data_IF_886969374183
#
_entry.id   IF_886969374183
#
_cell.length_a   1.000
_cell.length_b   1.000
_cell.length_c   1.000
_cell.angle_alpha   90.00
_cell.angle_beta   90.00
_cell.angle_gamma   90.00
#
_symmetry.space_group_name_H-M   'P 1'
#
loop_
_entity.id
_entity.type
_entity.pdbx_description
1 polymer ?
#
# COMPACT_ATOMS: atom_id res chain seq x y z
N UNK A 1 1.15 -14.57 10.70
CA UNK A 1 1.23 -13.74 9.24
C UNK A 1 0.83 -14.44 8.10
N UNK A 2 0.42 -13.31 7.66
CA UNK A 2 -0.14 -13.64 5.84
C UNK A 2 1.28 -13.68 5.36
N UNK A 3 1.70 -14.76 4.69
CA UNK A 3 2.63 -15.02 4.05
C UNK A 3 2.76 -14.07 2.61
N UNK A 4 4.19 -13.51 2.30
CA UNK A 4 3.91 -12.27 1.55
C UNK A 4 3.15 -12.40 0.66
N UNK A 5 3.05 -14.06 0.04
CA UNK A 5 2.12 -13.92 -1.39
C UNK A 5 0.80 -13.93 -0.93
N UNK A 6 0.00 -14.10 0.09
CA UNK A 6 -1.26 -13.91 0.47
C UNK A 6 -1.44 -12.52 1.03
N UNK A 7 -0.48 -11.12 1.27
CA UNK A 7 -0.35 -9.93 1.24
C UNK A 7 -0.56 -9.57 -0.21
N UNK A 8 -0.02 -10.27 -1.25
CA UNK A 8 0.25 -9.44 -2.50
C UNK A 8 -1.01 -10.11 -3.33
N UNK A 9 -1.29 -10.83 -3.15
CA UNK A 9 -3.12 -11.37 -3.47
C UNK A 9 -4.41 -10.59 -2.97
N UNK A 10 -4.22 -10.23 -1.36
CA UNK A 10 -4.83 -9.22 -0.47
C UNK A 10 -4.49 -8.07 -1.11
N UNK A 11 -3.58 -7.46 -2.08
CA UNK A 11 -2.94 -6.45 -2.12
C UNK A 11 -4.27 -5.95 -3.80
N UNK A 12 -3.89 -7.45 -4.42
CA UNK A 12 -4.67 -7.18 -6.02
C UNK A 12 -6.06 -6.84 -5.84
N UNK A 13 -6.66 -8.23 -4.40
CA UNK A 13 -7.82 -7.73 -4.43
C UNK A 13 -8.43 -6.74 -4.07
N UNK A 14 -7.49 -5.86 -3.20
CA UNK A 14 -8.53 -4.49 -2.53
C UNK A 14 -8.10 -3.64 -3.69
N UNK A 15 -7.17 -3.66 -4.21
CA UNK A 15 -7.32 -2.46 -5.55
C UNK A 15 -8.12 -2.81 -6.18
N UNK A 16 -8.56 -3.99 -6.67
CA UNK A 16 -9.18 -4.21 -8.12
C UNK A 16 -10.37 -4.76 -7.84
N UNK A 17 -10.71 -5.67 -6.82
CA UNK A 17 -11.72 -6.33 -6.22
C UNK A 17 -11.69 -7.93 -7.24
N UNK A 18 -10.95 -7.83 -7.41
CA UNK A 18 -10.89 -9.58 -8.28
C UNK A 18 -10.53 -10.41 -6.85
N UNK A 19 -10.75 -11.76 -7.28
CA UNK A 19 -10.98 -12.68 -6.17
C UNK A 19 -9.72 -13.06 -5.83
N UNK A 20 -8.88 -13.32 -5.55
CA UNK A 20 -7.87 -14.69 -5.05
C UNK A 20 -7.89 -15.67 -5.96
N UNK A 21 -6.59 -15.90 -6.51
CA UNK A 21 -6.52 -17.42 -7.43
C UNK A 21 -5.35 -17.98 -6.94
N UNK A 22 -5.39 -19.50 -7.66
CA UNK A 22 -4.40 -20.12 -7.16
C UNK A 22 -3.15 -19.86 -6.40
N UNK A 23 -2.24 -18.72 -7.56
CA UNK A 23 -1.06 -17.75 -7.46
C UNK A 23 -1.68 -16.78 -7.64
N UNK A 24 -0.06 -15.81 -7.07
CA UNK A 24 -0.41 -14.19 -7.37
C UNK A 24 -0.32 -14.08 -8.20
N UNK A 25 0.73 -14.57 -9.54
CA UNK A 25 0.48 -14.35 -10.95
C UNK A 25 -0.60 -14.07 -12.02
N UNK A 26 -1.89 -15.43 -11.08
CA UNK A 26 -2.69 -15.14 -12.02
C UNK A 26 -3.56 -14.81 -11.35
N UNK A 27 -3.89 -14.04 -10.05
CA UNK A 27 -4.22 -13.22 -9.58
C UNK A 27 -4.36 -11.83 -10.12
N UNK A 28 -2.92 -11.51 -10.59
CA UNK A 28 -2.42 -9.97 -11.21
C UNK A 28 -2.65 -10.24 -12.68
N UNK A 29 -2.76 -11.33 -13.38
CA UNK A 29 -3.73 -11.62 -14.90
C UNK A 29 -5.20 -11.13 -15.05
N UNK A 30 -5.44 -11.86 -13.99
CA UNK A 30 -7.14 -11.71 -13.94
C UNK A 30 -7.63 -9.94 -13.89
N UNK A 31 -6.65 -9.74 -12.69
CA UNK A 31 -6.84 -8.40 -12.50
C UNK A 31 -6.47 -7.56 -13.26
N UNK A 32 -5.32 -7.33 -14.15
CA UNK A 32 -4.63 -6.72 -15.05
C UNK A 32 -5.68 -6.95 -16.76
N UNK A 33 -6.57 -8.09 -16.88
CA UNK A 33 -7.66 -8.14 -17.92
C UNK A 33 -9.14 -6.90 -17.23
N UNK A 34 -9.00 -6.38 -16.38
CA UNK A 34 -10.10 -5.06 -16.02
C UNK A 34 -9.42 -4.14 -17.30
N UNK A 35 -8.07 -3.91 -17.37
CA UNK A 35 -7.39 -2.85 -17.78
C UNK A 35 -7.09 -1.58 -16.63
N UNK A 36 -6.62 -0.50 -17.47
CA UNK A 36 -6.24 0.38 -16.90
C UNK A 36 -7.81 1.51 -16.22
N UNK A 37 -8.23 1.69 -14.75
CA UNK A 37 -9.10 1.92 -13.98
C UNK A 37 -8.46 3.61 -14.15
N UNK A 38 -9.15 4.61 -14.53
CA UNK A 38 -9.41 6.14 -14.49
C UNK A 38 -10.24 6.70 -13.73
N UNK A 39 -10.35 7.83 -12.21
CA UNK A 39 -11.57 8.02 -11.79
C UNK A 39 -11.24 8.69 -11.90
N UNK A 40 -11.60 10.12 -12.19
CA UNK A 40 -11.83 11.23 -12.90
C UNK A 40 -12.01 11.90 -11.74
N UNK A 41 -12.43 11.56 -10.64
CA UNK A 41 -12.39 12.12 -9.02
C UNK A 41 -11.43 11.55 -8.07
N UNK A 42 -10.83 10.55 -8.44
CA UNK A 42 -10.00 10.69 -8.08
C UNK A 42 -7.90 10.76 -8.49
N UNK A 43 -7.64 11.56 -6.85
CA UNK A 43 -6.00 12.63 -7.14
C UNK A 43 -5.06 11.06 -7.65
N UNK A 44 -5.45 10.04 -7.64
CA UNK A 44 -4.20 8.84 -8.14
C UNK A 44 -4.26 8.87 -9.50
N UNK A 45 -4.84 9.32 -10.68
CA UNK A 45 -4.69 9.02 -11.86
C UNK A 45 -5.61 7.81 -12.14
N UNK A 46 -4.69 7.65 -13.93
CA UNK A 46 -4.86 6.11 -14.57
C UNK A 46 -4.09 5.06 -13.51
N UNK A 47 -4.50 4.12 -13.11
CA UNK A 47 -3.80 2.97 -12.32
C UNK A 47 -4.28 1.57 -12.73
N UNK A 48 -3.12 0.93 -13.40
CA UNK A 48 -3.51 -0.43 -13.60
C UNK A 48 -3.22 -1.66 -11.92
N UNK A 49 -3.63 -2.66 -11.71
CA UNK A 49 -3.69 -3.45 -10.51
C UNK A 49 -3.03 -2.58 -9.43
N UNK A 50 -3.26 -1.21 -8.82
CA UNK A 50 -3.29 -0.50 -8.14
C UNK A 50 -2.08 0.95 -8.34
N UNK A 51 -0.90 0.15 -9.30
CA UNK A 51 -0.06 1.18 -9.69
C UNK A 51 -0.72 2.13 -10.39
N UNK A 52 0.39 3.59 -10.21
CA UNK A 52 -0.06 4.62 -10.95
C UNK A 52 0.26 5.05 -12.30
N UNK A 53 0.12 5.14 -13.43
CA UNK A 53 0.87 5.84 -14.09
C UNK A 53 2.47 6.83 -13.63
N UNK A 54 2.03 7.16 -12.63
CA UNK A 54 2.92 7.93 -12.17
C UNK A 54 4.50 7.51 -11.66
N UNK A 55 3.99 6.93 -10.77
CA UNK A 55 5.00 5.60 -10.11
C UNK A 55 5.25 4.43 -11.23
N UNK A 56 4.58 4.29 -12.29
CA UNK A 56 5.29 2.85 -13.14
C UNK A 56 6.30 3.98 -13.63
N UNK A 57 5.96 5.66 -14.33
CA UNK A 57 7.13 6.09 -14.68
C UNK A 57 8.51 6.11 -13.98
N UNK A 58 8.13 6.70 -12.87
CA UNK A 58 9.56 6.72 -12.00
C UNK A 58 10.51 5.20 -11.67
N UNK A 59 9.44 4.14 -11.58
CA UNK A 59 10.31 2.78 -11.70
C UNK A 59 10.60 2.49 -13.31
N UNK A 60 10.14 2.46 -14.21
CA UNK A 60 10.44 2.13 -15.70
C UNK A 60 11.88 2.83 -15.42
N UNK A 61 11.73 4.32 -15.67
CA UNK A 61 12.86 4.76 -15.90
C UNK A 61 14.16 4.58 -14.87
N UNK A 62 13.88 4.15 -13.19
CA UNK A 62 14.94 3.48 -12.62
C UNK A 62 15.45 1.79 -13.51
N UNK A 63 14.69 1.55 -13.73
CA UNK A 63 14.79 0.26 -14.00
C UNK A 63 15.13 -0.33 -15.59
N UNK A 64 15.19 0.76 -16.28
CA UNK A 64 15.13 0.90 -17.70
C UNK A 64 14.24 0.22 -18.57
N UNK A 65 12.82 0.17 -17.72
CA UNK A 65 11.57 -0.32 -19.03
C UNK A 65 11.48 0.76 -19.34
N UNK A 66 10.78 0.61 -21.03
CA UNK A 66 9.61 1.75 -21.46
C UNK A 66 8.90 2.72 -20.75
N UNK A 67 8.99 3.51 -20.51
CA UNK A 67 8.62 4.95 -19.52
C UNK A 67 6.89 5.25 -20.40
N UNK A 68 6.93 5.00 -20.96
CA UNK A 68 5.35 5.17 -22.12
C UNK A 68 4.33 4.29 -21.43
N UNK A 69 3.02 5.27 -22.10
CA UNK A 69 1.70 4.87 -22.12
C UNK A 69 1.45 3.34 -22.13
N UNK A 70 1.96 3.06 -23.58
CA UNK A 70 1.92 1.87 -24.03
C UNK A 70 2.87 0.37 -22.82
N UNK A 71 3.62 0.66 -22.28
CA UNK A 71 4.43 -0.01 -20.92
C UNK A 71 3.76 0.47 -20.54
N UNK A 72 3.08 1.28 -19.65
CA UNK A 72 2.05 1.19 -18.94
C UNK A 72 0.86 0.10 -18.77
N UNK A 73 0.20 0.01 -19.58
CA UNK A 73 -0.42 -0.34 -19.79
C UNK A 73 -0.68 -2.01 -20.18
N UNK A 74 0.65 -2.65 -20.80
CA UNK A 74 0.84 -3.65 -21.04
C UNK A 74 1.80 -4.12 -19.65
N UNK A 75 1.46 -3.40 -18.90
CA UNK A 75 2.76 -3.67 -17.33
C UNK A 75 2.79 -5.04 -16.90
N UNK A 76 4.19 -5.77 -16.68
CA UNK A 76 3.96 -7.56 -16.54
C UNK A 76 3.68 -7.18 -15.21
N UNK A 77 3.50 -8.86 -15.24
CA UNK A 77 3.63 -9.53 -13.56
C UNK A 77 5.02 -8.86 -12.86
N UNK A 78 5.54 -9.32 -13.46
CA UNK A 78 7.44 -9.02 -13.06
C UNK A 78 7.63 -7.13 -12.20
N UNK A 79 6.77 -6.60 -13.37
CA UNK A 79 7.20 -5.38 -13.43
C UNK A 79 6.62 -4.72 -12.36
N UNK A 80 5.26 -5.60 -12.15
CA UNK A 80 4.28 -5.26 -11.08
C UNK A 80 4.80 -5.41 -9.81
N UNK A 81 5.05 -6.75 -9.45
CA UNK A 81 5.79 -7.39 -7.94
C UNK A 81 7.05 -6.46 -7.99
N UNK A 82 8.21 -6.11 -8.86
CA UNK A 82 9.27 -5.22 -8.31
C UNK A 82 8.87 -4.30 -8.10
N UNK A 83 7.48 -3.53 -8.47
CA UNK A 83 7.37 -1.98 -7.95
C UNK A 83 6.71 -2.52 -6.92
N UNK A 84 5.99 -3.46 -6.29
CA UNK A 84 5.34 -3.58 -4.95
C UNK A 84 6.72 -3.55 -4.02
N UNK A 85 8.20 -4.92 -4.26
CA UNK A 85 9.16 -4.83 -3.12
C UNK A 85 9.87 -4.07 -3.27
N UNK A 86 10.05 -2.67 -4.65
CA UNK A 86 10.86 -1.52 -3.99
C UNK A 86 10.37 -0.83 -3.07
N UNK A 87 9.08 -0.55 -3.79
CA UNK A 87 8.58 0.42 -2.28
C UNK A 87 8.15 0.16 -0.67
N UNK A 88 8.21 -1.36 -0.64
CA UNK A 88 8.09 -2.17 0.32
C UNK A 88 9.80 -1.63 1.31
N UNK A 89 10.50 -2.04 0.37
CA UNK A 89 11.90 -2.12 0.70
C UNK A 89 12.67 -0.51 1.14
N UNK A 90 11.66 0.30 -0.21
CA UNK A 90 12.10 2.15 -0.09
C UNK A 90 11.67 2.36 1.55
N UNK A 91 10.84 2.37 1.45
CA UNK A 91 9.98 2.78 3.10
C UNK A 91 11.12 2.11 4.21
N UNK A 92 11.85 1.26 4.06
CA UNK A 92 11.89 0.22 4.94
C UNK A 92 11.53 -0.61 6.13
N UNK A 93 10.42 -0.85 4.96
CA UNK A 93 9.32 -1.73 6.42
C UNK A 93 9.83 -2.96 6.35
N UNK A 94 10.50 -4.04 5.37
CA UNK A 94 11.38 -5.00 5.97
C UNK A 94 12.42 -5.08 7.20
N UNK A 95 12.45 -3.41 7.64
CA UNK A 95 13.38 -3.54 8.91
C UNK A 95 12.61 -3.46 10.01
N UNK A 96 11.21 -3.27 10.10
CA UNK A 96 9.76 -3.83 11.47
C UNK A 96 9.79 -5.02 11.36
N UNK A 97 10.14 -6.03 12.77
CA UNK A 97 10.21 -6.71 13.28
C UNK A 97 9.11 -7.65 13.54
N UNK A 98 8.15 -7.09 13.63
CA UNK A 98 6.49 -7.72 13.28
C UNK A 98 5.98 -7.82 11.84
N UNK A 99 5.78 -8.72 11.54
CA UNK A 99 5.17 -8.67 9.80
C UNK A 99 3.79 -8.49 9.46
N UNK A 100 2.97 -8.35 10.78
CA UNK A 100 2.18 -8.49 10.59
C UNK A 100 1.42 -6.65 10.67
N UNK A 101 2.50 -6.11 11.35
CA UNK A 101 2.81 -4.26 11.57
C UNK A 101 3.75 -3.87 10.49
N UNK A 102 4.55 -4.78 9.93
CA UNK A 102 4.78 -4.06 8.84
C UNK A 102 4.00 -3.93 7.42
N UNK A 103 3.18 -4.91 7.41
CA UNK A 103 2.32 -5.31 6.13
C UNK A 103 1.34 -4.18 6.28
N UNK A 104 0.46 -4.00 7.02
CA UNK A 104 -0.05 -2.78 8.31
C UNK A 104 0.45 -1.38 7.78
N UNK A 105 1.86 -1.19 8.10
CA UNK A 105 2.22 0.14 7.86
C UNK A 105 2.10 0.19 6.02
N UNK A 106 3.23 -0.78 5.43
CA UNK A 106 3.40 -0.61 4.50
C UNK A 106 1.78 -0.56 3.25
N UNK A 107 0.59 -1.25 3.63
CA UNK A 107 -0.61 -1.09 2.84
C UNK A 107 -0.88 0.54 3.31
N UNK A 108 -0.74 0.81 4.28
CA UNK A 108 -1.08 2.34 4.90
C UNK A 108 -0.57 3.66 3.60
N UNK A 109 1.37 3.28 3.55
CA UNK A 109 1.79 3.98 2.71
C UNK A 109 1.80 3.66 1.32
N UNK A 110 1.46 2.24 0.97
CA UNK A 110 0.77 2.15 -0.30
C UNK A 110 -0.44 3.19 -0.90
N UNK A 111 -1.35 3.06 -0.16
CA UNK A 111 -2.57 3.87 -0.01
C UNK A 111 -2.35 5.73 0.05
N UNK A 112 -1.76 5.87 0.95
CA UNK A 112 -1.93 7.09 1.23
C UNK A 112 -0.44 8.21 1.13
N UNK A 113 0.90 7.41 1.05
CA UNK A 113 2.15 7.99 0.33
C UNK A 113 2.88 8.10 2.03
N UNK A 114 3.75 9.09 2.29
CA UNK A 114 4.13 9.23 3.33
C UNK A 114 3.38 9.85 4.22
N UNK A 115 2.63 10.49 4.07
CA UNK A 115 1.09 10.64 5.45
C UNK A 115 1.12 9.51 6.38
N UNK A 116 1.64 8.13 5.83
CA UNK A 116 1.31 6.80 6.61
C UNK A 116 2.55 6.78 7.59
N UNK A 117 3.49 7.16 7.04
CA UNK A 117 4.75 7.73 7.70
C UNK A 117 4.76 8.41 9.00
N UNK A 118 4.63 9.19 8.39
CA UNK A 118 4.63 10.56 9.70
C UNK A 118 3.44 10.45 10.95
N UNK A 119 2.06 9.51 9.84
CA UNK A 119 1.12 9.10 11.36
C UNK A 119 2.12 7.97 12.02
N UNK A 120 2.34 6.95 11.87
CA UNK A 120 3.28 6.30 12.60
C UNK A 120 4.47 7.21 13.27
N UNK A 121 4.94 7.73 13.14
CA UNK A 121 6.24 9.14 13.62
C UNK A 121 5.25 9.12 14.69
N UNK A 122 3.71 10.13 14.64
CA UNK A 122 3.43 10.94 15.71
C UNK A 122 2.67 9.66 16.78
N UNK A 123 2.54 8.60 16.54
CA UNK A 123 2.28 7.32 17.52
C UNK A 123 3.29 7.04 17.99
N UNK A 124 4.46 7.11 17.78
CA UNK A 124 5.70 6.35 18.35
C UNK A 124 6.70 7.56 18.72
N UNK A 125 5.92 8.98 18.69
CA UNK A 125 6.97 10.05 19.55
C UNK A 125 8.04 10.39 18.71
N UNK A 126 8.10 10.12 17.56
CA UNK A 126 9.48 10.54 17.13
C UNK A 126 9.39 11.45 15.59
N UNK A 127 10.23 12.38 15.13
CA UNK A 127 10.52 13.68 14.40
C UNK A 127 9.46 12.88 13.43
N UNK A 128 8.38 13.94 12.71
CA UNK A 128 7.89 13.48 11.64
C UNK A 128 8.31 14.17 10.13
N UNK A 129 9.21 13.08 10.17
CA UNK A 129 9.55 13.85 8.85
C UNK A 129 9.05 12.99 7.15
N UNK A 130 8.59 12.20 7.63
CA UNK A 130 8.19 11.11 6.47
C UNK A 130 8.96 9.68 5.90
N UNK A 131 9.73 9.85 6.60
CA UNK A 131 11.05 8.75 6.53
C UNK A 131 11.01 7.67 8.03
N UNK A 132 11.27 6.17 7.69
CA UNK A 132 11.46 4.94 8.39
C UNK A 132 12.60 5.06 8.94
N UNK A 133 12.85 6.07 9.63
CA UNK A 133 15.01 6.23 9.55
C UNK A 133 15.11 5.51 11.16
N UNK A 134 16.28 5.17 11.38
CA UNK A 134 16.44 4.53 12.01
C UNK A 134 16.09 4.50 13.58
N UNK A 135 16.06 6.01 14.40
CA UNK A 135 14.67 6.57 15.49
C UNK A 135 13.71 6.32 15.13
N UNK A 136 13.02 6.11 13.94
CA UNK A 136 11.39 5.65 13.82
C UNK A 136 11.40 3.87 14.58
N UNK A 137 11.99 3.18 13.65
CA UNK A 137 12.44 1.46 13.03
C UNK A 137 12.95 1.71 14.57
N UNK A 138 13.87 2.18 15.39
CA UNK A 138 14.07 1.39 16.81
C UNK A 138 12.55 1.86 18.16
N UNK A 139 12.12 3.21 17.80
CA UNK A 139 10.85 2.93 18.03
C UNK A 139 9.69 2.59 18.20
N UNK A 140 9.44 1.75 16.61
CA UNK A 140 8.28 0.57 16.65
C UNK A 140 8.97 -0.54 16.52
N UNK A 141 9.98 -0.69 17.12
CA UNK A 141 10.14 -2.21 17.60
C UNK A 141 10.43 -2.57 18.76
N UNK A 142 10.38 -1.12 19.59
CA UNK A 142 10.38 -1.52 20.63
C UNK A 142 8.74 -1.58 21.31
N UNK A 143 7.93 -1.15 20.94
CA UNK A 143 6.36 -1.51 20.90
C UNK A 143 6.11 -2.62 20.96
N UNK A 144 5.07 -3.26 21.56
CA UNK A 144 4.13 -3.95 22.04
C UNK A 144 3.44 -3.82 20.75
N UNK A 145 3.45 -4.59 19.21
CA UNK A 145 3.45 -5.09 17.93
C UNK A 145 1.98 -5.14 17.93
N UNK A 146 1.07 -5.72 18.69
CA UNK A 146 -0.25 -5.70 18.62
C UNK A 146 -1.08 -4.54 18.83
N UNK A 147 -0.32 -3.56 19.95
CA UNK A 147 -1.12 -2.45 20.26
C UNK A 147 -0.91 -1.87 19.58
N UNK A 148 0.40 -1.46 18.96
CA UNK A 148 0.87 -0.80 17.61
C UNK A 148 0.08 -0.79 16.88
N UNK A 149 0.05 -2.06 16.06
CA UNK A 149 -0.86 -2.62 15.07
C UNK A 149 -2.46 -1.93 15.28
N UNK A 150 -2.62 -2.06 16.34
CA UNK A 150 -4.19 -1.42 16.39
C UNK A 150 -4.24 0.58 16.49
N UNK A 151 -3.55 1.16 17.32
CA UNK A 151 -2.90 2.40 16.85
C UNK A 151 -2.96 3.05 15.34
N UNK A 152 -2.33 2.36 14.43
CA UNK A 152 -2.13 2.58 13.76
C UNK A 152 -3.29 2.61 12.54
N UNK A 153 -4.11 1.41 12.70
CA UNK A 153 -5.31 1.02 12.44
C UNK A 153 -6.43 2.21 12.88
N UNK A 154 -6.35 2.70 13.62
CA UNK A 154 -7.21 3.67 14.37
C UNK A 154 -6.74 4.86 13.88
N UNK A 155 -5.78 5.16 13.68
CA UNK A 155 -5.27 6.35 13.25
C UNK A 155 -5.61 6.88 11.56
N UNK A 156 -4.91 5.71 11.19
CA UNK A 156 -5.74 5.50 9.35
C UNK A 156 -7.16 6.20 9.39
N UNK A 157 -8.26 5.12 10.17
CA UNK A 157 -9.56 5.24 9.94
C UNK A 157 -10.03 6.88 9.77
N UNK A 158 -9.01 7.54 11.25
CA UNK A 158 -9.75 8.87 11.37
C UNK A 158 -8.65 9.93 9.90
N UNK A 159 -7.88 9.55 9.36
CA UNK A 159 -7.23 10.01 8.70
C UNK A 159 -8.34 9.63 7.26
N UNK A 160 -8.72 8.88 7.02
CA UNK A 160 -9.34 8.25 5.63
C UNK A 160 -10.97 9.05 6.18
N UNK A 161 -11.48 9.23 7.11
CA UNK A 161 -12.69 9.94 7.52
C UNK A 161 -12.23 11.34 7.34
N UNK A 162 -11.31 12.20 7.59
CA UNK A 162 -10.71 13.17 6.98
C UNK A 162 -10.59 13.46 5.59
N UNK A 163 -10.29 12.51 4.92
CA UNK A 163 -10.13 12.81 3.42
C UNK A 163 -11.60 12.99 2.69
N UNK A 164 -12.26 12.01 3.73
CA UNK A 164 -13.42 11.87 2.77
C UNK A 164 -14.42 12.73 3.29
N UNK A 165 -14.43 14.04 3.93
CA UNK A 165 -15.02 15.42 4.09
C UNK A 165 -15.36 16.04 3.01
N UNK A 166 -14.12 15.72 1.76
CA UNK A 166 -14.47 16.45 0.92
C UNK A 166 -15.33 16.00 -0.20
N UNK A 167 -16.49 16.44 -0.75
CA UNK A 167 -17.00 16.37 -1.51
C UNK A 167 -16.43 14.67 -2.75
N UNK A 168 -15.79 15.28 -3.06
CA UNK A 168 -15.07 14.22 -3.84
C UNK A 168 -14.55 13.03 -3.53
N UNK A 169 -14.30 12.96 -2.20
CA UNK A 169 -13.34 11.72 -1.75
C UNK A 169 -14.70 10.96 -1.05
N UNK A 170 -15.63 11.39 -0.65
CA UNK A 170 -16.78 10.64 0.03
C UNK A 170 -17.23 9.61 -0.27
N UNK A 171 -17.30 9.29 -1.56
CA UNK A 171 -18.02 8.05 -2.10
C UNK A 171 -16.45 6.97 -2.04
N UNK A 172 -15.84 6.88 -1.98
CA UNK A 172 -14.33 6.18 -1.53
C UNK A 172 -14.25 5.78 -0.07
N UNK A 173 -15.09 5.98 1.10
CA UNK A 173 -14.62 6.20 2.53
C UNK A 173 -15.11 4.67 2.74
N UNK A 174 -16.38 3.77 2.23
CA UNK A 174 -16.54 2.50 2.70
C UNK A 174 -15.67 1.61 1.83
N UNK A 175 -15.04 1.96 0.75
CA UNK A 175 -13.85 1.17 0.25
C UNK A 175 -12.71 0.96 1.33
N UNK A 176 -12.24 1.99 1.53
CA UNK A 176 -11.17 2.85 2.34
C UNK A 176 -11.69 1.96 3.65
N UNK A 177 -12.48 1.79 4.12
CA UNK A 177 -12.79 1.26 5.57
C UNK A 177 -12.66 -0.60 5.28
N UNK A 178 -13.43 -0.85 4.29
CA UNK A 178 -13.12 -2.46 3.89
C UNK A 178 -11.52 -2.91 3.28
N UNK A 179 -11.02 -2.09 3.05
CA UNK A 179 -9.66 -2.44 3.29
C UNK A 179 -8.74 -2.19 4.05
N UNK A 180 -8.78 -1.27 5.11
CA UNK A 180 -8.26 -1.14 6.27
C UNK A 180 -8.51 -2.42 7.40
N UNK A 181 -10.13 -2.91 7.11
CA UNK A 181 -10.63 -4.55 7.81
C UNK A 181 -10.02 -5.84 7.23
N UNK A 182 -9.26 -5.64 6.15
CA UNK A 182 -8.29 -6.74 5.78
C UNK A 182 -7.17 -6.72 6.12
N UNK A 183 -6.37 -5.69 6.70
CA UNK A 183 -5.08 -5.94 7.24
C UNK A 183 -5.27 -5.82 8.94
N UNK A 184 -5.82 -7.52 9.26
CA UNK A 184 -5.85 -8.07 10.48
C UNK A 184 -4.26 -8.28 11.27
N UNK A 185 -4.30 -7.81 12.60
CA UNK A 185 -3.29 -8.70 13.10
C UNK A 185 -3.35 -9.98 13.32
N UNK A 186 -2.23 -10.65 12.76
CA UNK A 186 -1.91 -12.29 12.79
C UNK A 186 -0.42 -12.49 14.06
N UNK A 187 -0.64 -13.09 15.25
CA UNK A 187 0.32 -13.11 15.80
C UNK A 187 1.55 -14.23 14.88
N UNK A 188 2.69 -13.60 14.98
CA UNK A 188 3.96 -14.31 14.13
C UNK A 188 4.00 -15.63 14.77
#
# INVERSE_FOLDING_TARGET
MKEWNDYLKTLIFVETSTKPQATVRKSYERAAEKGVTNVKLDNGGATLVGVTFKTYKAMADLYGWPSTWEGFVTMTFEEWERIVYHLYFEINADKIRDKSLALAIFDFYWHSGTEAVKTVQRIVNTTVDGRLGPKTLAAINVNDPRQLHLRVTFERLKFLESIARKPSQRGFLEGWKNRVAWMTYEES
#
